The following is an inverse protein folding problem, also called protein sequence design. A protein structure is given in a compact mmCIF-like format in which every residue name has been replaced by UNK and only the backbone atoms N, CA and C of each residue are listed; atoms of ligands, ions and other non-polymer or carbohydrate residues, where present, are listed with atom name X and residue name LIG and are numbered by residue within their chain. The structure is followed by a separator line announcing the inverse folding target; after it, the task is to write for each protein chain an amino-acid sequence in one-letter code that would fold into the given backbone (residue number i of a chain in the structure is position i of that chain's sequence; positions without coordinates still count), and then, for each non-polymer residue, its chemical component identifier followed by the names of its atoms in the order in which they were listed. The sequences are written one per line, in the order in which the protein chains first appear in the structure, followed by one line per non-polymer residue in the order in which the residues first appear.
data_IF_098904659566
#
_entry.id   IF_098904659566
#
_cell.length_a   1.000
_cell.length_b   1.000
_cell.length_c   1.000
_cell.angle_alpha   90.00
_cell.angle_beta   90.00
_cell.angle_gamma   90.00
#
_symmetry.space_group_name_H-M   'P 1'
#
loop_
_entity.id
_entity.type
_entity.pdbx_description
1 polymer ?
#
# COMPACT_ATOMS: atom_id res chain seq x y z
N UNK A 1 17.77 61.62 49.94
CA UNK A 1 18.25 62.05 48.74
C UNK A 1 17.15 59.95 48.42
N UNK A 2 16.51 59.71 47.89
CA UNK A 2 16.14 59.49 46.37
C UNK A 2 16.56 57.71 46.44
N UNK A 3 15.64 57.15 46.15
CA UNK A 3 14.24 56.69 45.19
C UNK A 3 13.67 55.31 45.41
N UNK A 4 12.59 55.47 44.95
CA UNK A 4 11.70 54.81 45.18
C UNK A 4 12.06 53.49 44.22
N UNK A 5 12.19 52.46 43.57
CA UNK A 5 11.80 51.98 42.51
C UNK A 5 11.22 50.40 42.87
N UNK A 6 10.21 50.22 42.89
CA UNK A 6 8.83 49.37 42.23
C UNK A 6 9.37 48.55 40.77
N UNK A 7 10.29 47.23 41.05
CA UNK A 7 9.84 46.48 39.72
C UNK A 7 8.50 45.35 39.93
N UNK A 8 7.88 45.49 38.94
CA UNK A 8 6.72 44.50 39.08
C UNK A 8 7.08 42.94 38.55
N UNK A 9 5.25 41.87 39.23
CA UNK A 9 5.36 40.83 38.70
C UNK A 9 5.83 40.52 37.20
N UNK A 10 6.62 39.57 37.13
CA UNK A 10 6.93 38.67 35.84
C UNK A 10 5.95 38.17 35.51
N UNK A 11 4.93 39.04 34.48
CA UNK A 11 3.90 37.71 33.47
C UNK A 11 3.83 36.23 32.98
N UNK A 12 3.13 35.36 33.09
CA UNK A 12 2.15 34.76 32.77
C UNK A 12 3.56 34.12 31.49
N UNK A 13 3.98 32.89 31.39
CA UNK A 13 4.14 32.24 30.44
C UNK A 13 2.92 31.04 30.56
N UNK A 14 1.86 31.16 30.07
CA UNK A 14 1.25 30.21 29.07
C UNK A 14 2.29 29.37 28.51
N UNK A 15 2.44 28.19 28.86
CA UNK A 15 2.96 26.92 27.91
C UNK A 15 1.78 26.69 27.16
N UNK A 16 1.11 27.36 25.77
CA UNK A 16 0.49 26.26 25.25
C UNK A 16 0.91 25.59 24.69
N UNK A 17 0.77 24.33 25.08
CA UNK A 17 1.58 23.06 24.12
C UNK A 17 0.63 22.68 23.01
N UNK A 18 1.13 23.29 21.83
CA UNK A 18 1.03 23.07 20.98
C UNK A 18 0.79 21.29 20.47
N UNK A 19 -0.11 20.45 20.90
CA UNK A 19 -0.51 19.57 20.55
C UNK A 19 -0.62 19.17 18.92
N UNK A 20 0.85 19.22 18.33
CA UNK A 20 1.28 19.14 16.64
C UNK A 20 0.24 17.37 16.72
N UNK A 21 -0.59 17.35 15.93
CA UNK A 21 -1.64 16.18 15.48
C UNK A 21 -0.79 15.47 14.59
N UNK A 22 -0.01 14.70 15.31
CA UNK A 22 0.48 13.37 14.68
C UNK A 22 -0.58 12.38 14.74
N UNK A 23 -0.86 12.35 13.79
CA UNK A 23 -2.07 11.14 13.08
C UNK A 23 -1.60 9.98 13.22
N UNK A 24 -2.12 9.56 14.44
CA UNK A 24 -1.56 7.99 14.52
C UNK A 24 -1.95 7.18 13.53
N UNK A 25 -0.76 7.21 12.59
CA UNK A 25 -0.85 6.35 11.64
C UNK A 25 -0.89 4.63 12.25
N UNK A 26 -1.28 3.94 12.06
CA UNK A 26 -1.20 2.56 12.45
C UNK A 26 -0.23 1.69 12.81
N UNK A 27 0.14 1.28 13.35
CA UNK A 27 1.34 0.48 13.51
C UNK A 27 1.81 -0.29 12.38
N UNK A 28 1.90 -0.52 11.31
CA UNK A 28 2.34 -1.46 10.56
C UNK A 28 2.82 -3.03 11.47
N UNK A 29 2.79 -4.12 11.29
CA UNK A 29 3.13 -5.06 11.34
C UNK A 29 4.94 -5.20 11.33
N UNK A 30 5.31 -5.33 11.93
CA UNK A 30 6.95 -5.11 12.02
C UNK A 30 7.44 -5.07 10.74
N UNK A 31 7.99 -4.05 10.05
CA UNK A 31 8.80 -3.93 9.09
C UNK A 31 8.32 -4.09 7.51
N UNK A 32 7.30 -3.51 7.49
CA UNK A 32 6.20 -2.21 6.59
C UNK A 32 6.30 -1.57 6.68
N UNK A 33 6.73 -1.05 5.11
CA UNK A 33 6.86 0.37 5.03
C UNK A 33 5.18 1.11 5.06
N UNK A 34 5.40 2.47 5.92
CA UNK A 34 3.79 3.09 6.23
C UNK A 34 3.13 3.52 5.22
N UNK A 35 2.04 3.10 5.15
CA UNK A 35 1.39 4.07 3.71
C UNK A 35 1.22 5.58 4.38
N UNK A 36 1.73 6.19 3.08
CA UNK A 36 2.05 7.87 3.41
C UNK A 36 0.84 7.98 2.53
N UNK A 37 0.00 8.89 3.46
CA UNK A 37 -1.36 9.96 3.63
C UNK A 37 -0.92 11.04 2.72
N UNK A 38 -2.17 11.55 2.13
CA UNK A 38 -1.95 12.88 1.91
C UNK A 38 -2.56 13.41 3.10
N UNK A 39 -2.25 15.20 3.07
CA UNK A 39 -3.10 16.07 4.02
C UNK A 39 -4.78 15.91 4.12
N UNK A 40 -5.32 15.81 5.14
CA UNK A 40 -6.71 15.80 5.73
C UNK A 40 -7.70 14.47 5.15
N UNK A 41 -6.69 13.20 5.15
CA UNK A 41 -6.72 11.86 4.80
C UNK A 41 -7.49 11.53 6.18
N UNK A 42 -8.18 10.82 6.46
CA UNK A 42 -8.73 10.37 7.26
C UNK A 42 -8.21 9.21 8.33
N UNK A 43 -8.48 8.79 9.49
CA UNK A 43 -7.32 7.94 9.61
C UNK A 43 -7.96 6.77 9.17
N UNK A 44 -6.32 5.36 9.34
CA UNK A 44 -6.55 4.17 8.77
C UNK A 44 -6.48 3.37 9.43
N UNK A 45 -6.39 3.78 10.81
CA UNK A 45 -6.49 2.60 11.87
C UNK A 45 -7.59 1.51 12.01
N UNK A 46 -6.86 0.17 11.68
CA UNK A 46 -7.87 -0.94 11.67
C UNK A 46 -9.13 -1.08 10.65
N UNK A 47 -8.43 -0.08 9.34
CA UNK A 47 -9.37 -0.65 8.26
C UNK A 47 -8.68 -1.65 7.19
N UNK A 48 -9.33 -2.49 6.45
CA UNK A 48 -9.20 -2.99 5.81
C UNK A 48 -9.03 -2.38 4.11
N UNK A 49 -8.29 -2.92 3.42
CA UNK A 49 -8.40 -2.72 1.85
C UNK A 49 -9.53 -2.35 1.15
N UNK A 50 -10.51 -3.37 1.23
CA UNK A 50 -11.79 -2.97 0.92
C UNK A 50 -12.79 -2.01 2.03
N UNK A 51 -12.50 -1.73 2.74
CA UNK A 51 -12.81 -0.03 3.61
C UNK A 51 -12.20 1.13 3.23
N UNK A 52 -11.21 1.13 2.49
CA UNK A 52 -10.29 2.06 1.57
C UNK A 52 -11.31 2.07 0.16
N UNK A 53 -11.19 1.19 -0.12
CA UNK A 53 -12.28 0.94 -1.95
C UNK A 53 -13.80 2.03 -1.83
N UNK A 54 -14.41 2.10 -0.51
CA UNK A 54 -15.54 2.63 -0.39
C UNK A 54 -15.30 3.97 -0.27
N UNK A 55 -14.37 4.60 -0.39
CA UNK A 55 -14.14 6.04 -0.86
C UNK A 55 -13.19 6.27 -2.24
N UNK A 56 -12.05 5.41 -2.04
CA UNK A 56 -11.15 5.64 -3.27
C UNK A 56 -11.67 4.78 -4.73
N UNK A 57 -12.92 4.99 -4.96
CA UNK A 57 -13.07 4.76 -6.38
C UNK A 57 -13.12 5.07 -7.31
N UNK A 58 -12.49 6.06 -7.55
CA UNK A 58 -12.15 7.04 -8.90
C UNK A 58 -13.19 7.80 -9.76
N UNK A 59 -14.42 7.36 -8.93
CA UNK A 59 -15.48 8.16 -10.14
C UNK A 59 -15.65 9.51 -9.65
N UNK A 60 -16.47 10.22 -10.31
CA UNK A 60 -16.27 12.05 -10.32
C UNK A 60 -17.05 12.18 -8.56
N UNK A 61 -16.20 13.22 -8.36
CA UNK A 61 -16.54 13.60 -6.80
C UNK A 61 -15.83 12.78 -5.91
N UNK A 62 -15.14 11.38 -6.15
CA UNK A 62 -14.64 10.83 -5.17
C UNK A 62 -13.07 10.79 -5.26
N UNK A 63 -12.26 10.16 -4.34
CA UNK A 63 -11.00 10.07 -3.73
C UNK A 63 -10.57 9.30 -5.04
N UNK A 64 -9.25 8.96 -5.55
CA UNK A 64 -8.31 9.03 -7.01
C UNK A 64 -8.71 7.39 -6.49
N UNK A 65 -8.54 6.52 -7.68
CA UNK A 65 -8.29 4.94 -7.67
C UNK A 65 -6.94 4.78 -6.36
N UNK A 66 -6.86 3.87 -6.03
CA UNK A 66 -6.04 3.22 -4.95
C UNK A 66 -4.53 2.72 -6.14
N UNK A 67 -5.37 1.85 -7.18
CA UNK A 67 -4.29 1.12 -8.59
C UNK A 67 -2.87 2.25 -8.88
N UNK A 68 -1.58 1.03 -8.61
CA UNK A 68 -0.68 1.97 -8.65
C UNK A 68 -0.59 2.65 -7.62
N UNK A 69 -1.11 3.00 -6.50
CA UNK A 69 -0.40 4.60 -5.50
C UNK A 69 -0.05 3.35 -4.32
N UNK A 70 -0.79 2.04 -3.92
CA UNK A 70 -0.45 1.63 -3.03
C UNK A 70 0.66 0.28 -2.98
N UNK A 71 1.50 0.04 -2.41
CA UNK A 71 2.88 -1.14 -2.95
C UNK A 71 2.03 -2.57 -2.55
N UNK A 72 2.75 -3.72 -3.44
CA UNK A 72 1.67 -4.99 -2.68
C UNK A 72 1.62 -5.59 -1.41
N UNK A 73 2.49 -5.35 -1.03
CA UNK A 73 2.59 -5.52 0.71
C UNK A 73 1.84 -4.77 1.52
N UNK A 74 1.74 -3.26 1.40
CA UNK A 74 0.10 -2.67 1.36
C UNK A 74 -0.92 -3.13 1.67
N UNK A 75 -1.58 -3.52 0.21
CA UNK A 75 -2.67 -4.23 0.03
C UNK A 75 -2.93 -5.34 0.80
N UNK A 76 -1.17 -6.26 0.72
CA UNK A 76 -1.24 -8.09 1.71
C UNK A 76 -1.73 -7.54 3.32
N UNK A 77 -1.11 -6.08 3.76
CA UNK A 77 -1.15 -5.81 5.15
C UNK A 77 -2.34 -5.40 5.65
N UNK A 78 -2.85 -4.84 4.71
CA UNK A 78 -4.51 -4.30 4.68
C UNK A 78 -5.42 -5.69 5.23
N UNK A 79 -5.01 -6.32 4.47
CA UNK A 79 -5.84 -7.92 4.13
C UNK A 79 -5.46 -8.41 4.89
N UNK A 80 -4.34 -8.48 6.28
CA UNK A 80 -4.45 -9.33 7.63
C UNK A 80 -3.04 -9.98 7.04
N UNK A 81 -1.81 -10.08 6.04
CA UNK A 81 -1.59 -11.09 5.62
C UNK A 81 -0.01 -10.19 6.36
N UNK A 82 0.79 -11.19 7.15
CA UNK A 82 2.09 -11.22 7.79
C UNK A 82 3.37 -11.50 7.01
N UNK A 83 4.54 -10.67 7.40
CA UNK A 83 5.42 -10.78 6.61
C UNK A 83 5.97 -12.64 6.63
N UNK A 84 5.95 -13.40 7.76
CA UNK A 84 6.38 -14.90 7.98
C UNK A 84 5.08 -15.69 6.70
N UNK A 85 4.13 -15.04 6.30
CA UNK A 85 2.83 -15.61 4.77
C UNK A 85 3.76 -16.11 3.85
N UNK A 86 4.47 -15.17 3.31
CA UNK A 86 5.66 -15.20 2.18
C UNK A 86 7.18 -15.35 2.79
N UNK A 87 7.53 -15.05 2.94
CA UNK A 87 9.13 -15.59 4.00
C UNK A 87 9.28 -15.98 5.03
N UNK A 88 9.63 -17.06 5.03
CA UNK A 88 10.36 -18.09 6.06
C UNK A 88 11.03 -18.26 7.47
N UNK A 89 10.64 -16.32 7.85
CA UNK A 89 11.22 -15.70 8.43
C UNK A 89 12.57 -16.60 9.35
N UNK A 90 13.38 -16.83 8.37
CA UNK A 90 14.62 -17.16 8.74
C UNK A 90 15.62 -16.24 7.50
N UNK A 91 16.47 -16.00 8.41
CA UNK A 91 17.64 -14.78 7.78
C UNK A 91 17.50 -13.24 6.70
N UNK A 92 17.50 -13.51 6.17
CA UNK A 92 17.87 -12.18 5.26
C UNK A 92 16.43 -12.78 4.50
N UNK A 93 15.19 -11.76 4.34
CA UNK A 93 14.30 -12.16 3.07
C UNK A 93 14.74 -12.46 1.76
N UNK A 94 14.27 -13.89 1.23
CA UNK A 94 15.16 -13.87 -0.52
C UNK A 94 13.52 -13.58 -0.75
N UNK A 95 13.60 -13.67 -2.38
CA UNK A 95 12.63 -13.97 -3.71
C UNK A 95 11.89 -15.05 -3.52
N UNK A 96 10.58 -14.73 -3.25
CA UNK A 96 9.61 -15.38 -2.80
C UNK A 96 9.09 -16.10 -4.19
N UNK A 97 9.28 -17.89 -4.56
CA UNK A 97 8.64 -18.24 -5.41
C UNK A 97 6.84 -18.33 -5.81
N UNK A 98 6.38 -17.93 -6.93
CA UNK A 98 5.37 -17.76 -7.65
C UNK A 98 4.28 -19.03 -6.40
N UNK A 99 4.85 -20.64 -6.36
CA UNK A 99 3.77 -21.33 -5.45
C UNK A 99 3.52 -20.68 -4.34
N UNK A 100 3.91 -19.97 -3.05
CA UNK A 100 3.13 -18.85 -2.79
C UNK A 100 2.47 -18.00 -2.73
N UNK A 101 2.31 -17.16 -3.69
CA UNK A 101 1.50 -16.76 -3.89
C UNK A 101 -0.13 -17.55 -4.55
N UNK A 102 -0.03 -18.44 -5.33
CA UNK A 102 -1.05 -18.97 -5.46
C UNK A 102 -1.49 -19.85 -4.58
N UNK A 103 -0.83 -20.39 -3.08
CA UNK A 103 -1.52 -20.91 -2.08
C UNK A 103 -2.40 -19.92 -1.60
N UNK A 104 -2.92 -18.75 -1.76
CA UNK A 104 -3.56 -17.88 -1.48
C UNK A 104 -4.93 -17.61 -2.58
N UNK A 105 -3.81 -17.35 -3.68
CA UNK A 105 -5.22 -16.44 -4.76
C UNK A 105 -5.60 -17.71 -5.77
N UNK A 106 -4.97 -18.99 -5.21
CA UNK A 106 -5.55 -20.27 -6.34
C UNK A 106 -4.68 -20.49 -7.22
N UNK A 107 -5.13 -21.51 -8.27
CA UNK A 107 -3.94 -22.20 -9.20
C UNK A 107 -4.19 -20.90 -10.55
N UNK A 108 -3.20 -20.84 -11.10
CA UNK A 108 -2.76 -20.00 -11.91
C UNK A 108 -3.49 -20.01 -13.53
N UNK A 109 -4.17 -21.08 -13.70
CA UNK A 109 -5.52 -21.60 -14.62
C UNK A 109 -6.55 -20.90 -14.41
N UNK A 110 -6.64 -20.75 -13.08
CA UNK A 110 -8.38 -20.08 -12.20
C UNK A 110 -8.00 -18.95 -12.69
N UNK A 111 -7.02 -18.11 -12.12
CA UNK A 111 -6.83 -16.68 -12.41
C UNK A 111 -6.74 -16.11 -13.67
N UNK A 112 -6.36 -17.08 -14.91
CA UNK A 112 -6.42 -16.59 -16.49
C UNK A 112 -7.97 -16.37 -16.24
N UNK A 113 -8.80 -17.96 -16.37
CA UNK A 113 -10.06 -17.34 -15.95
C UNK A 113 -11.10 -16.64 -15.45
N UNK A 114 -10.34 -16.11 -14.23
CA UNK A 114 -10.99 -14.67 -13.91
C UNK A 114 -10.76 -13.55 -14.33
N UNK A 115 -9.94 -13.62 -15.30
CA UNK A 115 -9.33 -12.15 -15.84
C UNK A 115 -9.52 -12.49 -17.84
N UNK A 116 -10.06 -13.43 -17.85
CA UNK A 116 -10.60 -13.83 -19.78
C UNK A 116 -11.25 -12.37 -20.32
N UNK A 117 -11.65 -11.44 -19.39
CA UNK A 117 -12.48 -10.44 -19.70
C UNK A 117 -11.49 -9.04 -19.97
N UNK A 118 -10.71 -9.32 -19.52
CA UNK A 118 -9.60 -8.22 -19.77
C UNK A 118 -8.75 -7.92 -20.92
N UNK A 119 -8.98 -7.00 -21.40
CA UNK A 119 -8.85 -6.81 -22.63
C UNK A 119 -7.34 -5.75 -22.98
N UNK A 120 -6.27 -5.79 -24.26
CA UNK A 120 -6.35 -6.08 -25.17
C UNK A 120 -6.76 -7.54 -25.10
N UNK A 121 -5.64 -8.20 -24.08
CA UNK A 121 -5.45 -10.04 -24.03
C UNK A 121 -5.39 -9.70 -22.41
N UNK A 122 -5.53 -11.14 -22.42
CA UNK A 122 -5.76 -11.60 -20.97
C UNK A 122 -4.08 -11.47 -20.32
N UNK A 123 -3.56 -11.19 -19.35
CA UNK A 123 -2.41 -10.52 -18.54
C UNK A 123 -2.08 -11.83 -18.37
N UNK A 124 -3.18 -12.94 -17.33
CA UNK A 124 -3.04 -13.76 -17.24
C UNK A 124 -2.45 -15.19 -17.73
N UNK A 125 -2.76 -15.10 -18.91
CA UNK A 125 -3.07 -15.99 -20.71
C UNK A 125 -2.00 -15.70 -21.22
N UNK A 126 -0.66 -15.23 -21.12
CA UNK A 126 0.36 -14.52 -22.38
C UNK A 126 0.50 -16.05 -23.23
N UNK A 127 0.75 -15.62 -24.65
CA UNK A 127 1.20 -16.22 -25.54
C UNK A 127 2.78 -16.87 -25.00
N UNK A 128 3.73 -16.01 -24.53
CA UNK A 128 4.95 -16.81 -23.91
C UNK A 128 5.46 -17.65 -22.98
N UNK A 129 3.93 -17.60 -22.08
CA UNK A 129 4.39 -18.39 -20.65
C UNK A 129 2.78 -19.21 -20.34
N UNK A 130 1.92 -19.39 -21.27
CA UNK A 130 0.54 -19.48 -20.75
C UNK A 130 0.06 -18.84 -19.55
N UNK A 131 -0.60 -19.55 -18.51
CA UNK A 131 -0.56 -19.67 -17.73
C UNK A 131 0.35 -19.32 -16.17
N UNK A 132 1.55 -19.95 -17.12
CA UNK A 132 2.81 -19.91 -15.94
C UNK A 132 3.51 -19.17 -15.66
N UNK A 133 3.83 -17.57 -16.07
CA UNK A 133 4.31 -16.31 -15.78
C UNK A 133 5.04 -16.29 -14.16
N UNK A 134 5.82 -16.22 -14.10
CA UNK A 134 6.22 -15.79 -12.63
C UNK A 134 5.57 -14.36 -12.28
N UNK A 135 4.95 -14.08 -10.82
CA UNK A 135 3.82 -13.41 -10.42
C UNK A 135 4.60 -12.35 -10.20
N UNK A 136 6.07 -12.76 -9.91
CA UNK A 136 6.52 -10.96 -9.55
C UNK A 136 7.47 -10.59 -10.79
N UNK A 137 7.10 -10.98 -12.06
CA UNK A 137 7.43 -9.95 -13.54
C UNK A 137 6.85 -8.95 -13.26
N UNK A 138 5.45 -9.13 -12.86
CA UNK A 138 4.42 -8.00 -12.90
C UNK A 138 4.14 -7.43 -11.37
N UNK A 139 3.66 -8.28 -10.62
CA UNK A 139 3.17 -8.00 -9.30
C UNK A 139 4.26 -7.88 -7.88
N UNK A 140 4.87 -6.63 -7.97
CA UNK A 140 5.72 -6.27 -6.98
C UNK A 140 5.68 -5.76 -5.60
N UNK A 141 5.62 -7.12 -4.51
CA UNK A 141 5.64 -6.65 -3.58
C UNK A 141 5.84 -5.06 -2.80
N UNK A 142 7.37 -5.13 -2.39
CA UNK A 142 7.97 -4.04 -2.08
C UNK A 142 8.20 -2.64 -2.95
N UNK A 143 8.00 -2.68 -4.12
CA UNK A 143 8.06 -1.78 -4.72
C UNK A 143 7.06 -1.64 -5.71
N UNK A 144 6.48 -0.42 -6.78
CA UNK A 144 5.71 -0.07 -7.90
C UNK A 144 5.54 -1.55 -8.43
N UNK A 145 4.55 -2.13 -8.79
CA UNK A 145 3.84 -3.28 -9.71
C UNK A 145 4.21 -2.47 -11.33
N UNK A 146 4.45 -3.54 -11.99
CA UNK A 146 5.04 -3.02 -13.19
C UNK A 146 4.56 -3.83 -14.70
N UNK A 147 3.90 -3.29 -15.82
CA UNK A 147 3.45 -3.75 -16.71
C UNK A 147 4.48 -4.72 -17.61
N UNK A 148 5.05 -5.56 -17.15
CA UNK A 148 6.40 -6.76 -17.98
C UNK A 148 5.89 -6.62 -19.45
N UNK A 149 4.47 -6.34 -20.06
CA UNK A 149 4.23 -6.36 -21.49
C UNK A 149 4.85 -5.42 -21.95
N UNK A 150 5.10 -3.86 -20.87
CA UNK A 150 4.88 -2.76 -22.02
C UNK A 150 6.13 -2.72 -22.27
N UNK A 151 7.41 -3.23 -22.15
CA UNK A 151 9.00 -3.60 -22.76
C UNK A 151 8.56 -4.20 -24.30
N UNK A 152 7.57 -4.65 -24.41
CA UNK A 152 7.88 -5.25 -26.21
C UNK A 152 6.64 -4.77 -26.48
N UNK A 153 4.55 -4.49 -26.16
CA UNK A 153 3.74 -4.32 -26.45
C UNK A 153 2.84 -2.66 -25.79
N UNK A 154 2.24 -2.26 -26.84
CA UNK A 154 1.53 -0.93 -26.09
C UNK A 154 0.07 -1.10 -25.34
N UNK A 155 0.12 -2.48 -24.42
CA UNK A 155 -0.85 -2.67 -23.59
C UNK A 155 -0.56 -1.96 -22.32
N UNK A 156 -2.19 -1.07 -22.10
CA UNK A 156 -2.10 -0.05 -20.87
C UNK A 156 -2.85 -1.44 -19.60
N UNK A 157 -2.15 -2.58 -19.22
CA UNK A 157 -2.48 -2.79 -18.00
C UNK A 157 -2.45 -2.19 -17.20
N UNK A 158 -3.65 -2.12 -16.18
CA UNK A 158 -2.70 -1.45 -15.09
C UNK A 158 -2.73 -2.84 -13.74
N UNK A 159 -1.29 -3.12 -13.27
CA UNK A 159 -1.21 -3.68 -12.01
C UNK A 159 -1.22 -3.47 -10.86
N UNK A 160 -2.03 -4.44 -9.72
CA UNK A 160 -2.31 -3.48 -8.77
C UNK A 160 -1.32 -3.77 -7.68
#
# INVERSE_FOLDING_TARGET
MIRIWRFLPSSLALLAALTLGVQAQAKPATGAEPIKLPAGHVSIQGKSFKDCKTCHTGAQGKPASLVGKLKGVQIHALAGVTCAQCHDGKGKPAPVPTWTCVGCHGPTKDLAARTAQVKPHNPHQSRHYGTDAACAKCHHMHRASENDCLQCHAFQFQVP
#
